data_IF_316770270843
#
_entry.id   IF_316770270843
#
_cell.length_a   1.000
_cell.length_b   1.000
_cell.length_c   1.000
_cell.angle_alpha   90.00
_cell.angle_beta   90.00
_cell.angle_gamma   90.00
#
_symmetry.space_group_name_H-M   'P 1'
#
loop_
_entity.id
_entity.type
_entity.pdbx_description
1 polymer ?
#
# COMPACT_ATOMS: atom_id res chain seq x y z
N UNK A 1 10.14 -11.75 -2.66
CA UNK A 1 9.78 -10.36 -2.27
C UNK A 1 8.25 -10.29 -2.57
N UNK A 2 7.54 -10.14 -1.38
CA UNK A 2 5.86 -10.20 -1.93
C UNK A 2 5.71 -8.92 -2.66
N UNK A 3 4.47 -8.45 -2.88
CA UNK A 3 4.20 -7.71 -4.23
C UNK A 3 2.47 -7.10 -3.95
N UNK A 4 2.76 -5.96 -3.47
CA UNK A 4 1.13 -5.93 -3.15
C UNK A 4 0.12 -6.15 -4.60
N UNK A 5 -0.92 -6.75 -4.34
CA UNK A 5 -1.70 -6.79 -5.78
C UNK A 5 -3.55 -6.55 -5.32
N UNK A 6 -3.36 -6.06 -3.72
CA UNK A 6 -5.06 -5.74 -3.70
C UNK A 6 -4.93 -4.99 -2.18
N UNK A 7 -6.04 -4.19 -2.07
CA UNK A 7 -6.54 -3.17 -1.29
C UNK A 7 -7.55 -3.25 -0.42
N UNK A 8 -7.71 -2.79 0.93
CA UNK A 8 -9.07 -2.74 1.45
C UNK A 8 -9.30 -1.41 1.74
N UNK A 9 -10.27 -0.63 1.04
CA UNK A 9 -10.60 0.47 1.60
C UNK A 9 -12.09 0.62 2.58
N UNK A 10 -12.04 1.91 3.33
CA UNK A 10 -13.25 1.73 4.45
C UNK A 10 -14.48 2.40 3.59
N UNK A 11 -15.48 2.90 4.04
CA UNK A 11 -16.42 3.17 3.68
C UNK A 11 -16.47 4.97 3.13
N UNK A 12 -15.33 5.16 3.73
CA UNK A 12 -15.47 7.09 3.17
C UNK A 12 -13.82 6.80 1.40
N UNK A 13 -13.79 5.63 1.31
CA UNK A 13 -12.46 5.34 0.37
C UNK A 13 -11.16 5.48 0.79
N UNK A 14 -11.27 5.16 2.10
CA UNK A 14 -9.50 5.31 2.33
C UNK A 14 -8.83 4.44 2.67
N UNK A 15 -7.69 3.50 2.20
CA UNK A 15 -6.77 2.45 2.27
C UNK A 15 -6.46 2.44 3.58
N UNK A 16 -7.07 1.02 4.02
CA UNK A 16 -6.96 0.73 5.66
C UNK A 16 -6.12 -0.77 5.91
N UNK A 17 -5.73 -1.12 4.35
CA UNK A 17 -4.99 -2.35 4.50
C UNK A 17 -4.41 -2.79 3.19
N UNK A 18 -3.50 -3.30 2.99
CA UNK A 18 -2.90 -4.36 1.79
C UNK A 18 -2.95 -5.48 1.64
N UNK A 19 -2.68 -5.89 0.58
CA UNK A 19 -2.82 -7.55 0.16
C UNK A 19 -1.97 -7.99 -0.49
N UNK A 20 -0.83 -8.93 -0.35
CA UNK A 20 0.07 -9.52 -0.78
C UNK A 20 -0.01 -10.65 -1.50
N UNK A 21 0.95 -10.79 -2.74
CA UNK A 21 0.79 -11.69 -3.51
C UNK A 21 0.78 -13.55 -2.45
N UNK A 22 1.20 -13.21 -1.32
CA UNK A 22 1.33 -14.57 -0.38
C UNK A 22 -0.54 -14.39 0.20
N UNK A 23 -1.03 -13.57 -0.23
CA UNK A 23 -2.29 -14.03 0.36
C UNK A 23 -2.38 -12.96 1.82
N UNK A 24 -1.25 -12.61 2.09
CA UNK A 24 -1.56 -11.64 3.61
C UNK A 24 -1.82 -10.68 3.19
N UNK A 25 -2.98 -10.36 4.76
CA UNK A 25 -3.10 -8.61 4.80
C UNK A 25 -2.99 -8.20 5.70
N UNK A 26 -2.22 -7.08 5.54
CA UNK A 26 -1.61 -6.06 6.23
C UNK A 26 -1.60 -4.60 6.30
N UNK A 27 -1.58 -4.04 8.09
CA UNK A 27 -2.38 -2.52 7.97
C UNK A 27 -1.45 -1.65 7.25
N UNK A 28 -2.35 -0.59 6.52
CA UNK A 28 -1.39 0.54 6.04
C UNK A 28 -0.12 1.01 6.65
N UNK A 29 -0.01 0.77 8.27
CA UNK A 29 1.23 1.56 8.86
C UNK A 29 2.51 0.36 8.83
N UNK A 30 1.86 -0.99 8.88
CA UNK A 30 2.79 -2.28 8.03
C UNK A 30 3.09 -1.99 7.31
N UNK A 31 2.38 -1.85 6.52
CA UNK A 31 2.72 -1.67 4.92
C UNK A 31 3.94 -0.75 4.29
N UNK A 32 3.34 0.62 5.08
CA UNK A 32 4.49 1.78 5.25
C UNK A 32 6.01 1.33 5.62
N UNK A 33 6.67 0.65 6.71
CA UNK A 33 7.54 0.20 6.95
C UNK A 33 7.89 -0.85 6.47
N UNK A 34 7.30 -1.99 5.72
CA UNK A 34 7.79 -3.01 5.04
C UNK A 34 8.18 -2.18 3.50
N UNK A 35 7.51 -0.97 3.15
CA UNK A 35 7.43 -0.50 1.91
C UNK A 35 9.22 -0.14 2.14
N UNK A 36 9.30 1.01 3.27
CA UNK A 36 10.94 1.60 3.14
C UNK A 36 11.92 0.28 3.41
N UNK A 37 11.50 -0.80 4.14
CA UNK A 37 12.44 -1.84 4.51
C UNK A 37 12.98 -2.75 2.88
N UNK A 38 11.94 -2.30 1.88
CA UNK A 38 12.38 -3.18 0.88
C UNK A 38 11.38 -4.66 0.98
N UNK A 39 11.00 -5.14 1.94
CA UNK A 39 9.98 -6.08 2.12
C UNK A 39 9.52 -6.86 0.76
N UNK A 40 8.18 -5.74 0.55
CA UNK A 40 7.20 -5.97 0.03
C UNK A 40 7.16 -4.95 -1.24
N UNK A 41 6.59 -5.01 -2.40
CA UNK A 41 6.96 -4.54 -3.73
C UNK A 41 5.20 -3.60 -3.90
N UNK A 42 5.71 -2.88 -5.09
CA UNK A 42 4.49 -2.19 -5.66
C UNK A 42 3.80 -1.01 -5.18
N UNK A 43 4.64 -1.09 -4.00
CA UNK A 43 4.36 0.21 -2.96
C UNK A 43 5.82 0.73 -2.81
N UNK A 44 5.80 2.01 -2.74
CA UNK A 44 6.97 2.81 -2.25
C UNK A 44 6.62 3.93 -1.33
N UNK A 45 7.21 3.85 0.58
CA UNK A 45 7.08 4.60 1.02
C UNK A 45 7.97 6.30 0.70
N UNK A 46 6.73 7.51 0.81
CA UNK A 46 7.95 8.82 0.34
C UNK A 46 7.32 9.79 1.08
N UNK A 47 8.10 10.51 1.83
CA UNK A 47 7.75 11.85 2.10
C UNK A 47 5.94 13.05 1.62
N UNK A 48 5.63 13.31 2.23
CA UNK A 48 4.80 14.02 1.59
C UNK A 48 5.14 15.34 1.96
N UNK A 49 4.21 16.80 0.94
CA UNK A 49 4.51 18.19 1.11
C UNK A 49 4.35 18.52 3.08
N UNK A 50 4.30 17.68 3.69
CA UNK A 50 3.82 18.02 5.30
C UNK A 50 5.27 17.54 5.94
N UNK A 51 5.95 16.69 5.48
CA UNK A 51 6.85 16.13 6.01
C UNK A 51 6.32 14.70 6.32
N UNK A 52 5.17 14.32 5.97
CA UNK A 52 4.63 13.16 6.30
C UNK A 52 5.00 11.58 5.69
N UNK A 53 5.16 10.77 5.68
CA UNK A 53 5.31 9.45 5.36
C UNK A 53 4.26 8.80 4.93
N UNK A 54 3.84 8.68 3.40
CA UNK A 54 2.40 8.05 2.63
C UNK A 54 3.01 7.07 1.76
N UNK A 55 2.74 6.01 1.68
CA UNK A 55 2.49 5.33 0.51
C UNK A 55 1.94 5.91 -1.12
N UNK A 56 2.80 5.43 -1.77
CA UNK A 56 2.33 5.72 -3.37
C UNK A 56 2.83 4.45 -4.03
N UNK A 57 2.00 3.83 -5.02
CA UNK A 57 2.27 3.09 -6.15
C UNK A 57 3.51 3.36 -6.87
N UNK A 58 4.28 2.09 -6.66
CA UNK A 58 5.54 2.47 -7.78
C UNK A 58 5.20 2.81 -9.01
N UNK A 59 4.66 1.73 -9.81
CA UNK A 59 4.28 2.12 -11.27
C UNK A 59 2.84 3.17 -11.99
N UNK A 60 1.99 3.25 -11.43
CA UNK A 60 0.76 3.87 -11.23
C UNK A 60 0.69 5.27 -10.85
N UNK A 61 0.19 6.06 -11.80
CA UNK A 61 -0.50 6.99 -10.82
C UNK A 61 -1.36 7.22 -9.40
N UNK A 62 -2.21 6.12 -9.00
CA UNK A 62 -2.91 6.17 -8.02
C UNK A 62 -3.32 4.69 -8.00
N UNK A 63 -3.51 4.74 -6.84
CA UNK A 63 -3.97 3.50 -6.02
C UNK A 63 -5.55 2.42 -6.98
N UNK A 64 -6.32 3.40 -7.73
CA UNK A 64 -6.95 3.22 -8.58
C UNK A 64 -7.81 1.58 -9.26
N UNK A 65 -6.07 1.35 -10.00
CA UNK A 65 -6.12 0.35 -10.47
C UNK A 65 -5.90 -0.81 -9.71
N UNK A 66 -5.53 -0.82 -8.34
CA UNK A 66 -5.77 -2.38 -7.45
C UNK A 66 -7.13 -2.50 -6.98
N UNK A 67 -7.65 -3.98 -7.00
CA UNK A 67 -8.39 -4.25 -6.57
C UNK A 67 -8.45 -3.86 -5.58
N UNK A 68 -10.44 -3.49 -5.13
CA UNK A 68 -10.60 -3.51 -3.48
C UNK A 68 -11.48 -5.03 -3.23
N UNK A 69 -10.41 -5.78 -2.26
CA UNK A 69 -10.94 -6.79 -1.85
C UNK A 69 -11.75 -6.52 -0.21
N UNK A 70 -12.47 -7.35 -0.31
CA UNK A 70 -13.56 -6.93 1.14
C UNK A 70 -13.60 -8.43 1.68
#
# INVERSE_FOLDING_TARGET
METVVGLHRNHFGEIISFVTSEGRVISYQKALLEAADGIIQGVQATENHDGKLVLNPEQDPSFDQYPNLF
#
